data_IF_772575643577
#
_entry.id   IF_772575643577
#
_cell.length_a   1.000
_cell.length_b   1.000
_cell.length_c   1.000
_cell.angle_alpha   90.00
_cell.angle_beta   90.00
_cell.angle_gamma   90.00
#
_symmetry.space_group_name_H-M   'P 1'
#
loop_
_entity.id
_entity.type
_entity.pdbx_description
1 polymer ?
#
# COMPACT_ATOMS: atom_id res chain seq x y z
N UNK A 1 -19.97 8.70 -16.47
CA UNK A 1 -19.83 7.68 -18.07
C UNK A 1 -20.20 9.27 -19.01
N UNK A 2 -21.25 10.00 -18.60
CA UNK A 2 -21.86 10.95 -19.99
C UNK A 2 -20.96 12.02 -20.01
N UNK A 3 -19.87 12.21 -19.30
CA UNK A 3 -19.33 13.64 -19.57
C UNK A 3 -18.03 12.51 -19.81
N UNK A 4 -17.28 11.45 -19.42
CA UNK A 4 -16.29 11.11 -19.98
C UNK A 4 -15.82 10.05 -20.88
N UNK A 5 -17.30 9.27 -21.25
CA UNK A 5 -17.49 8.36 -22.86
C UNK A 5 -17.08 7.30 -22.03
N UNK A 6 -17.04 6.05 -22.99
CA UNK A 6 -17.06 4.53 -22.07
C UNK A 6 -15.38 4.20 -22.23
N UNK A 7 -14.44 4.97 -22.85
CA UNK A 7 -13.01 4.86 -23.14
C UNK A 7 -11.98 5.50 -21.54
N UNK A 8 -10.95 4.59 -21.25
CA UNK A 8 -10.50 5.18 -20.31
C UNK A 8 -8.90 5.35 -20.90
N UNK A 9 -7.89 6.02 -20.69
CA UNK A 9 -6.58 6.05 -21.21
C UNK A 9 -5.96 4.90 -20.31
N UNK A 10 -4.88 4.34 -21.40
CA UNK A 10 -4.11 3.66 -20.90
C UNK A 10 -2.46 4.09 -20.85
N UNK A 11 -2.31 3.71 -19.43
CA UNK A 11 -0.71 4.27 -19.47
C UNK A 11 0.23 3.16 -19.65
N UNK A 12 0.99 3.70 -20.58
CA UNK A 12 2.51 2.69 -21.02
C UNK A 12 3.28 3.61 -21.12
N UNK A 13 4.54 2.96 -19.80
CA UNK A 13 5.58 4.13 -20.07
C UNK A 13 6.32 3.75 -20.97
N UNK A 14 6.90 5.10 -21.75
CA UNK A 14 7.94 4.88 -22.84
C UNK A 14 9.13 4.87 -22.85
N UNK A 15 9.75 4.48 -21.84
CA UNK A 15 10.22 3.66 -21.56
C UNK A 15 10.45 3.24 -19.92
N UNK A 16 11.49 2.53 -19.24
CA UNK A 16 11.58 2.04 -18.11
C UNK A 16 11.68 3.12 -17.34
N UNK A 17 10.78 3.52 -16.47
CA UNK A 17 10.97 4.33 -15.40
C UNK A 17 12.12 4.70 -14.42
N UNK A 18 12.80 5.75 -13.60
CA UNK A 18 13.65 6.04 -13.04
C UNK A 18 13.24 5.15 -11.69
N UNK A 19 14.21 4.27 -11.88
CA UNK A 19 13.53 3.41 -10.37
C UNK A 19 14.53 3.17 -8.87
N UNK A 20 16.02 3.75 -9.16
CA UNK A 20 16.73 3.79 -8.71
C UNK A 20 16.36 4.52 -6.91
N UNK A 21 15.78 5.33 -7.04
CA UNK A 21 15.46 5.87 -5.52
C UNK A 21 14.38 4.91 -4.89
N UNK A 22 13.33 3.92 -6.09
CA UNK A 22 12.86 3.05 -4.45
C UNK A 22 13.67 2.09 -3.94
N UNK A 23 14.36 1.65 -5.00
CA UNK A 23 15.64 0.63 -4.67
C UNK A 23 16.90 0.96 -3.06
N UNK A 24 16.48 2.21 -3.48
CA UNK A 24 17.29 3.07 -2.24
C UNK A 24 16.19 3.22 -0.75
N UNK A 25 14.86 3.54 -0.85
CA UNK A 25 13.74 3.84 -0.13
C UNK A 25 13.64 2.68 0.41
N UNK A 26 13.29 1.08 -0.55
CA UNK A 26 12.66 0.04 0.11
C UNK A 26 13.35 -0.87 -0.08
N UNK A 27 14.59 -0.82 0.39
CA UNK A 27 15.20 -2.19 0.34
C UNK A 27 15.38 -3.26 0.36
N UNK A 28 13.90 -3.45 1.00
CA UNK A 28 13.27 -4.79 1.40
C UNK A 28 12.49 -5.13 0.50
N UNK A 29 11.91 -4.58 -0.58
CA UNK A 29 11.17 -4.62 -1.34
C UNK A 29 11.86 -5.20 -2.73
N UNK A 30 13.08 -5.31 -2.96
CA UNK A 30 14.17 -5.50 -4.35
C UNK A 30 13.39 -6.06 -4.82
N UNK A 31 13.46 -7.55 -4.50
CA UNK A 31 12.74 -8.76 -5.45
C UNK A 31 11.60 -8.18 -6.19
N UNK A 32 10.76 -7.69 -5.72
CA UNK A 32 9.04 -7.20 -6.01
C UNK A 32 9.86 -6.11 -7.32
N UNK A 33 10.15 -5.07 -6.95
CA UNK A 33 11.16 -4.55 -7.78
C UNK A 33 11.86 -4.88 -9.31
N UNK A 34 12.73 -5.46 -8.59
CA UNK A 34 13.21 -6.44 -10.00
C UNK A 34 11.89 -6.82 -10.80
N UNK A 35 11.18 -7.76 -10.22
CA UNK A 35 10.07 -8.68 -11.49
C UNK A 35 8.91 -7.55 -12.23
N UNK A 36 8.83 -6.06 -11.29
CA UNK A 36 8.10 -4.82 -11.83
C UNK A 36 9.04 -4.39 -13.01
N UNK A 37 10.23 -4.60 -12.89
CA UNK A 37 11.31 -4.05 -13.56
C UNK A 37 11.21 -4.61 -15.04
N UNK A 38 11.41 -5.93 -14.75
CA UNK A 38 11.19 -7.43 -15.61
C UNK A 38 10.18 -6.91 -16.61
N UNK A 39 8.86 -6.66 -16.22
CA UNK A 39 7.79 -6.56 -16.99
C UNK A 39 7.63 -5.83 -17.37
N UNK A 40 7.26 -4.20 -17.23
CA UNK A 40 7.73 -3.31 -17.78
C UNK A 40 8.66 -3.32 -18.95
N UNK A 41 9.75 -3.71 -18.55
CA UNK A 41 11.18 -4.11 -19.30
C UNK A 41 10.30 -5.17 -21.36
N UNK A 42 9.37 -6.18 -20.81
CA UNK A 42 8.26 -6.70 -22.04
C UNK A 42 7.97 -5.51 -22.59
N UNK A 43 7.13 -4.50 -22.15
CA UNK A 43 6.53 -3.52 -22.94
C UNK A 43 7.02 -2.66 -23.63
N UNK A 44 8.69 -2.75 -23.39
CA UNK A 44 9.55 -1.38 -24.21
C UNK A 44 9.34 -2.15 -25.51
N UNK A 45 9.20 -1.20 -26.25
CA UNK A 45 9.17 -0.71 -27.74
C UNK A 45 8.04 -1.79 -28.67
N UNK A 46 7.18 -2.14 -27.54
CA UNK A 46 6.10 -3.39 -28.08
C UNK A 46 5.01 -2.55 -28.24
N UNK A 47 3.54 -2.97 -29.09
CA UNK A 47 2.21 -2.46 -29.10
C UNK A 47 1.22 -3.50 -27.83
N UNK A 48 1.89 -3.85 -27.12
CA UNK A 48 1.16 -4.55 -26.29
C UNK A 48 0.75 -3.58 -25.07
N UNK A 49 -0.11 -3.81 -24.34
CA UNK A 49 -0.33 -3.18 -23.16
C UNK A 49 0.34 -3.21 -22.08
N UNK A 50 0.40 -2.69 -20.99
CA UNK A 50 1.40 -2.54 -19.79
C UNK A 50 0.73 -4.15 -19.13
N UNK A 51 1.00 -5.17 -18.92
CA UNK A 51 0.66 -6.28 -18.30
C UNK A 51 1.54 -6.62 -16.96
N UNK A 52 0.83 -6.69 -15.83
CA UNK A 52 1.73 -6.75 -14.56
C UNK A 52 1.07 -7.78 -14.18
N UNK A 53 1.58 -9.36 -13.62
CA UNK A 53 1.18 -10.20 -12.62
C UNK A 53 0.63 -9.89 -11.30
N UNK A 54 -0.49 -9.81 -11.14
CA UNK A 54 -1.29 -9.84 -9.81
C UNK A 54 -0.12 -10.17 -8.55
N UNK A 55 0.57 -9.17 -7.78
CA UNK A 55 1.43 -9.49 -6.97
C UNK A 55 0.47 -9.94 -5.07
N UNK A 56 0.91 -10.33 -4.21
CA UNK A 56 0.87 -10.49 -3.05
C UNK A 56 2.02 -10.26 -2.29
N UNK A 57 2.26 -9.16 -1.71
CA UNK A 57 3.51 -8.83 -0.47
C UNK A 57 3.05 -9.64 1.00
N UNK A 58 3.70 -10.56 1.01
CA UNK A 58 3.49 -11.41 2.60
C UNK A 58 4.69 -10.88 3.38
N UNK A 59 4.33 -10.55 4.50
CA UNK A 59 5.03 -10.63 5.96
C UNK A 59 4.82 -9.54 6.77
N UNK A 60 5.79 -9.10 8.37
CA UNK A 60 4.85 -9.02 9.14
C UNK A 60 4.71 -7.33 8.84
N UNK A 61 3.57 -7.18 9.56
CA UNK A 61 3.28 -5.64 9.82
C UNK A 61 4.08 -4.89 10.21
N UNK A 62 3.83 -3.66 9.64
CA UNK A 62 4.49 -2.37 9.84
C UNK A 62 5.88 -2.09 8.77
N UNK A 63 6.45 -2.99 7.61
CA UNK A 63 7.15 -3.05 6.98
C UNK A 63 7.29 -2.17 6.02
N UNK A 64 5.85 -1.54 5.39
CA UNK A 64 6.08 -0.77 4.37
C UNK A 64 4.93 -1.13 3.31
N UNK A 65 4.17 -2.23 3.00
CA UNK A 65 3.84 -3.34 2.25
C UNK A 65 2.99 -2.29 1.63
N UNK A 66 1.97 -1.97 2.18
CA UNK A 66 0.22 -0.41 1.72
C UNK A 66 1.62 0.40 1.20
N UNK A 67 2.59 0.90 1.81
CA UNK A 67 3.35 2.10 1.20
C UNK A 67 3.90 1.74 -0.22
N UNK A 68 4.59 0.77 -0.27
CA UNK A 68 4.76 -0.10 -1.53
C UNK A 68 3.91 0.12 -2.38
N UNK A 69 2.77 -0.38 -2.13
CA UNK A 69 1.84 -0.23 -3.23
C UNK A 69 1.48 1.03 -3.94
N UNK A 70 1.03 2.06 -2.69
CA UNK A 70 1.07 3.24 -3.66
C UNK A 70 2.34 3.72 -4.55
N UNK A 71 3.68 3.48 -3.78
CA UNK A 71 4.41 4.29 -4.62
C UNK A 71 4.63 3.33 -5.84
N UNK A 72 4.40 2.20 -6.60
CA UNK A 72 4.43 1.38 -7.80
C UNK A 72 2.98 2.26 -8.05
N UNK A 73 2.06 2.72 -7.90
CA UNK A 73 1.01 3.65 -9.11
C UNK A 73 1.68 4.87 -9.17
N UNK A 74 2.46 5.42 -8.34
CA UNK A 74 2.98 6.73 -8.77
C UNK A 74 4.60 6.78 -9.73
N UNK A 75 5.19 5.41 -9.56
CA UNK A 75 6.01 5.03 -10.43
C UNK A 75 5.17 5.11 -11.54
N UNK A 76 4.12 3.92 -12.10
CA UNK A 76 3.38 3.65 -12.99
C UNK A 76 2.83 5.31 -13.43
N UNK A 77 3.01 6.26 -13.00
CA UNK A 77 1.83 7.19 -13.12
C UNK A 77 0.53 6.83 -13.58
N UNK A 78 -0.32 6.14 -12.96
CA UNK A 78 -1.63 5.35 -13.20
C UNK A 78 -2.45 6.00 -11.92
N UNK A 79 -3.69 5.93 -12.17
CA UNK A 79 -4.65 5.77 -10.66
C UNK A 79 -4.68 4.64 -10.03
N UNK A 80 -5.25 5.18 -8.44
CA UNK A 80 -4.83 4.34 -7.44
C UNK A 80 -6.43 3.88 -6.69
N UNK A 81 -6.81 2.69 -6.98
CA UNK A 81 -7.57 2.32 -6.13
C UNK A 81 -7.13 1.49 -4.63
N UNK A 82 -7.95 1.68 -3.46
CA UNK A 82 -7.88 1.46 -2.42
C UNK A 82 -8.75 0.57 -1.42
N UNK A 83 -8.74 -0.76 -1.04
CA UNK A 83 -9.41 -1.39 -0.57
C UNK A 83 -8.80 -1.99 0.84
N UNK A 84 -9.29 -2.05 2.26
CA UNK A 84 -9.07 -2.40 3.18
C UNK A 84 -9.65 -3.47 3.66
N UNK A 85 -9.24 -5.06 3.59
CA UNK A 85 -10.40 -6.14 4.10
C UNK A 85 -10.38 -6.45 5.56
N UNK A 86 -9.53 -5.73 6.25
CA UNK A 86 -9.86 -5.63 7.55
C UNK A 86 -11.17 -4.98 8.06
N UNK A 87 -11.48 -3.52 7.49
CA UNK A 87 -12.08 -3.00 7.76
C UNK A 87 -13.73 -3.37 6.82
N UNK A 88 -13.84 -4.53 6.19
CA UNK A 88 -15.07 -4.92 5.40
C UNK A 88 -15.70 -6.03 6.80
N UNK A 89 -16.73 -5.17 6.31
CA UNK A 89 -18.27 -6.41 7.09
C UNK A 89 -19.33 -7.15 5.57
N UNK A 90 -19.01 -7.05 4.36
CA UNK A 90 -19.49 -7.47 3.48
C UNK A 90 -18.73 -7.40 1.82
N UNK A 91 -18.96 -8.93 1.25
CA UNK A 91 -18.14 -9.07 -0.27
C UNK A 91 -18.39 -8.03 -1.69
N UNK A 92 -20.04 -7.65 -0.97
CA UNK A 92 -20.15 -6.83 -2.51
C UNK A 92 -19.35 -5.40 -2.61
N UNK A 93 -18.41 -4.77 -1.57
CA UNK A 93 -17.48 -3.66 -1.57
C UNK A 93 -16.74 -3.72 -2.91
N UNK A 94 -15.84 -4.83 -3.63
CA UNK A 94 -15.59 -5.15 -4.03
C UNK A 94 -16.44 -5.00 -6.26
N UNK A 95 -17.58 -5.76 -6.04
CA UNK A 95 -18.16 -5.75 -7.15
C UNK A 95 -19.50 -5.48 -7.16
N UNK A 96 -19.81 -4.43 -6.36
CA UNK A 96 -21.05 -3.38 -5.68
C UNK A 96 -21.98 -4.54 -5.20
N UNK A 97 -23.20 -4.05 -4.78
CA UNK A 97 -24.32 -4.32 -3.87
C UNK A 97 -26.04 -4.22 -5.25
N UNK A 98 -26.31 -5.51 -5.09
CA UNK A 98 -27.32 -5.52 -6.01
C UNK A 98 -28.41 -4.22 -5.67
N UNK A 99 -28.71 -3.53 -6.74
CA UNK A 99 -29.64 -2.47 -6.98
C UNK A 99 -31.04 -2.79 -6.21
N UNK A 100 -31.24 -3.90 -5.84
CA UNK A 100 -32.92 -4.28 -5.00
C UNK A 100 -32.73 -3.97 -3.74
N UNK A 101 -31.37 -3.56 -3.09
CA UNK A 101 -31.24 -3.53 -1.72
C UNK A 101 -30.84 -2.20 -1.62
N UNK A 102 -32.00 -1.79 -0.15
CA UNK A 102 -31.65 -0.21 0.20
C UNK A 102 -30.10 -0.13 0.68
N UNK A 103 -29.49 0.86 -0.30
CA UNK A 103 -28.35 1.44 -0.15
C UNK A 103 -27.22 1.08 -0.73
N UNK A 104 -28.19 0.25 -2.02
CA UNK A 104 -26.97 -0.45 -2.67
C UNK A 104 -26.25 0.61 -3.46
N UNK A 105 -24.52 0.71 -3.66
CA UNK A 105 -23.76 1.07 -4.48
C UNK A 105 -22.88 0.25 -5.06
N UNK A 106 -22.48 0.52 -6.42
CA UNK A 106 -21.43 0.49 -7.10
C UNK A 106 -20.39 0.02 -6.22
N UNK A 107 -19.56 -1.45 -6.70
CA UNK A 107 -18.44 -2.34 -5.99
C UNK A 107 -17.27 -1.10 -6.36
N UNK A 108 -15.65 -1.03 -5.99
CA UNK A 108 -14.83 -0.34 -5.46
C UNK A 108 -13.88 -0.39 -7.50
N UNK A 109 -14.00 -1.40 -7.93
CA UNK A 109 -13.61 -1.92 -9.27
C UNK A 109 -14.49 -0.79 -10.40
N UNK A 110 -15.96 -0.87 -10.49
CA UNK A 110 -16.67 -0.08 -10.96
C UNK A 110 -16.30 1.68 -10.58
N UNK A 111 -16.03 2.07 -9.23
CA UNK A 111 -16.11 3.19 -9.03
C UNK A 111 -14.57 3.64 -10.00
N UNK A 112 -13.41 3.07 -9.25
CA UNK A 112 -12.42 3.11 -10.14
C UNK A 112 -12.19 3.19 -11.28
N UNK A 113 -12.75 2.43 -12.37
CA UNK A 113 -12.57 2.24 -13.57
C UNK A 113 -13.49 3.87 -14.30
N UNK A 114 -14.82 3.99 -14.10
CA UNK A 114 -16.15 4.72 -14.41
C UNK A 114 -15.64 6.39 -13.66
N UNK A 115 -15.24 6.26 -12.72
CA UNK A 115 -14.82 7.67 -12.23
C UNK A 115 -13.36 7.99 -12.46
N UNK A 116 -12.62 7.11 -12.36
CA UNK A 116 -11.31 7.08 -13.10
C UNK A 116 -11.11 8.09 -14.13
N UNK A 117 -9.51 7.89 -14.49
CA UNK A 117 -9.08 8.60 -16.29
C UNK A 117 -8.68 7.46 -16.82
N UNK A 118 -8.05 5.87 -15.84
CA UNK A 118 -7.03 5.64 -16.44
C UNK A 118 -7.84 3.68 -16.28
N UNK A 119 -7.30 2.86 -17.43
CA UNK A 119 -7.85 2.14 -17.75
C UNK A 119 -7.07 0.71 -16.74
N UNK A 120 -6.15 0.62 -16.39
CA UNK A 120 -5.35 0.42 -15.87
C UNK A 120 -4.67 0.78 -14.52
N UNK A 121 -5.40 1.20 -13.50
CA UNK A 121 -5.23 2.27 -12.10
C UNK A 121 -4.71 0.32 -11.51
N UNK A 122 -3.49 1.30 -10.38
CA UNK A 122 -3.08 0.30 -9.75
C UNK A 122 -3.99 -0.21 -8.45
N UNK A 123 -4.78 -1.42 -8.24
CA UNK A 123 -5.81 -1.70 -7.22
C UNK A 123 -4.84 -2.41 -6.14
N UNK A 124 -5.18 -1.67 -4.96
CA UNK A 124 -4.30 -1.97 -3.48
C UNK A 124 -5.47 -2.58 -3.01
N UNK A 125 -5.17 -4.46 -2.59
CA UNK A 125 -6.11 -5.11 -2.02
C UNK A 125 -5.29 -4.80 -0.33
N UNK A 126 -5.58 -4.29 0.60
CA UNK A 126 -4.82 -4.02 1.97
C UNK A 126 -5.33 -5.38 2.82
N UNK A 127 -4.35 -6.16 3.64
CA UNK A 127 -4.41 -7.08 4.45
C UNK A 127 -5.69 -8.07 4.06
N UNK A 128 -5.57 -8.66 2.98
CA UNK A 128 -6.11 -9.91 2.08
C UNK A 128 -6.62 -10.64 3.35
N UNK A 129 -5.83 -11.39 4.31
CA UNK A 129 -5.81 -12.18 4.98
C UNK A 129 -6.61 -11.72 6.44
N UNK A 130 -7.35 -10.53 6.53
CA UNK A 130 -8.25 -10.24 7.13
C UNK A 130 -9.52 -9.86 7.10
N UNK A 131 -9.73 -10.43 5.82
CA UNK A 131 -11.02 -11.00 5.13
C UNK A 131 -11.80 -12.09 5.55
N UNK A 132 -13.15 -11.06 6.61
CA UNK A 132 -13.81 -11.89 7.29
C UNK A 132 -15.84 -11.62 7.11
N UNK A 133 -15.75 -13.40 6.47
CA UNK A 133 -17.34 -12.94 5.49
C UNK A 133 -17.80 -14.54 6.29
N UNK A 134 -19.10 -14.27 6.34
CA UNK A 134 -20.18 -15.60 6.00
C UNK A 134 -19.93 -15.81 4.83
N UNK A 135 -20.18 -17.35 4.33
CA UNK A 135 -20.18 -18.03 3.40
C UNK A 135 -21.05 -17.65 2.60
N UNK A 136 -22.14 -17.44 2.63
CA UNK A 136 -23.24 -15.87 1.73
C UNK A 136 -22.76 -15.11 1.02
N UNK A 137 -21.22 -14.18 1.67
CA UNK A 137 -21.10 -12.88 1.70
C UNK A 137 -19.57 -12.87 1.47
N UNK A 138 -18.84 -14.02 0.88
CA UNK A 138 -17.59 -13.77 0.67
C UNK A 138 -16.96 -12.30 0.32
N UNK A 139 -16.12 -11.70 0.83
CA UNK A 139 -15.32 -10.37 0.70
C UNK A 139 -13.92 -10.94 -0.74
N UNK A 140 -13.93 -11.97 -0.94
CA UNK A 140 -13.01 -12.06 -1.65
C UNK A 140 -13.41 -13.11 -3.12
N UNK A 141 -14.59 -13.37 -2.79
CA UNK A 141 -15.53 -13.94 -3.81
C UNK A 141 -15.48 -13.03 -5.25
N UNK A 142 -15.08 -12.26 -5.95
CA UNK A 142 -14.95 -11.40 -6.77
C UNK A 142 -13.69 -11.39 -7.51
N UNK A 143 -12.76 -11.30 -6.67
CA UNK A 143 -11.17 -11.86 -6.82
C UNK A 143 -11.11 -12.95 -7.51
N UNK A 144 -11.85 -13.93 -7.76
CA UNK A 144 -11.63 -15.19 -8.35
C UNK A 144 -11.69 -14.78 -9.93
N UNK A 145 -12.41 -13.96 -10.39
CA UNK A 145 -12.85 -13.53 -12.02
C UNK A 145 -11.84 -12.70 -12.19
N UNK A 146 -11.78 -11.41 -11.22
CA UNK A 146 -10.85 -10.18 -11.47
C UNK A 146 -9.35 -10.02 -11.51
N UNK A 147 -9.00 -11.40 -10.71
CA UNK A 147 -7.27 -11.77 -11.21
C UNK A 147 -6.97 -12.43 -11.94
N UNK A 148 -8.18 -13.06 -13.34
CA UNK A 148 -8.00 -13.81 -14.33
C UNK A 148 -8.42 -12.91 -15.35
N UNK A 149 -7.50 -12.52 -16.56
CA UNK A 149 -7.40 -11.72 -17.63
C UNK A 149 -8.81 -12.09 -18.74
N UNK A 150 -9.29 -13.53 -18.89
CA UNK A 150 -10.67 -13.36 -19.49
C UNK A 150 -11.38 -13.34 -18.69
N UNK A 151 -12.01 -13.90 -17.75
CA UNK A 151 -12.68 -13.06 -17.34
C UNK A 151 -12.72 -12.01 -16.72
N UNK A 152 -12.00 -11.27 -16.40
CA UNK A 152 -12.17 -10.07 -15.99
C UNK A 152 -12.21 -8.77 -16.95
N UNK A 153 -11.97 -9.44 -18.03
CA UNK A 153 -12.98 -8.53 -19.50
C UNK A 153 -14.10 -8.08 -19.32
N UNK A 154 -14.50 -9.24 -19.23
CA UNK A 154 -16.84 -8.85 -18.94
C UNK A 154 -16.75 -8.70 -17.84
N UNK A 155 -15.90 -8.54 -16.43
CA UNK A 155 -17.01 -8.10 -15.11
C UNK A 155 -18.22 -7.32 -15.20
N UNK A 156 -19.15 -7.78 -14.60
CA UNK A 156 -19.88 -7.43 -14.29
C UNK A 156 -20.15 -6.71 -12.30
N UNK A 157 -20.29 -5.47 -12.45
CA UNK A 157 -20.76 -4.90 -11.19
C UNK A 157 -22.58 -5.02 -10.83
N UNK A 158 -22.48 -5.72 -9.67
CA UNK A 158 -23.66 -6.17 -9.72
C UNK A 158 -24.51 -5.09 -8.95
N UNK A 159 -24.54 -3.66 -8.94
CA UNK A 159 -25.33 -2.76 -9.31
C UNK A 159 -25.06 -1.81 -10.34
N UNK A 160 -24.32 -1.78 -11.24
CA UNK A 160 -24.37 -1.59 -12.68
C UNK A 160 -25.47 -2.28 -13.56
N UNK A 161 -25.15 -4.01 -13.19
CA UNK A 161 -25.40 -4.75 -14.57
C UNK A 161 -24.87 -4.71 -15.52
N UNK A 162 -23.63 -3.77 -15.90
CA UNK A 162 -23.10 -3.86 -17.55
C UNK A 162 -22.21 -4.52 -17.11
N UNK A 163 -21.54 -5.09 -18.69
CA UNK A 163 -19.94 -5.33 -18.82
C UNK A 163 -19.26 -4.46 -18.43
N UNK A 164 -18.14 -4.62 -18.10
CA UNK A 164 -16.43 -3.43 -17.88
C UNK A 164 -15.79 -4.44 -18.51
N UNK A 165 -14.34 -3.74 -19.17
CA UNK A 165 -12.98 -4.60 -18.98
C UNK A 165 -12.12 -4.36 -17.80
N UNK A 166 -12.09 -5.05 -16.66
CA UNK A 166 -10.99 -4.71 -15.69
C UNK A 166 -9.95 -6.04 -15.82
N UNK A 167 -9.51 -6.28 -17.39
CA UNK A 167 -8.35 -7.09 -17.05
C UNK A 167 -7.17 -6.57 -16.86
N UNK A 168 -7.11 -5.05 -17.40
CA UNK A 168 -5.89 -4.22 -17.20
C UNK A 168 -5.52 -3.62 -15.92
N UNK A 169 -6.74 -3.95 -14.70
CA UNK A 169 -5.95 -3.80 -13.66
C UNK A 169 -5.26 -4.39 -13.07
N UNK A 170 -3.54 -3.33 -12.72
CA UNK A 170 -2.87 -3.85 -11.71
C UNK A 170 -2.82 -4.23 -10.23
N UNK A 171 -2.86 -5.36 -9.91
CA UNK A 171 -3.03 -5.68 -8.39
C UNK A 171 -1.72 -5.94 -7.97
N UNK A 172 -2.17 -5.26 -6.54
CA UNK A 172 -1.32 -5.25 -5.26
C UNK A 172 -2.23 -5.74 -4.25
N UNK A 173 -2.13 -7.28 -3.57
CA UNK A 173 -2.22 -7.22 -2.42
C UNK A 173 -1.51 -7.34 -1.37
N UNK A 174 -1.71 -7.39 -0.07
CA UNK A 174 -0.89 -7.48 1.43
C UNK A 174 -1.44 -8.75 2.22
N UNK A 175 -0.81 -9.06 3.05
CA UNK A 175 -0.82 -9.96 3.65
C UNK A 175 0.34 -10.00 4.87
N UNK A 176 -0.31 -10.80 6.30
CA UNK A 176 0.88 -11.02 7.19
C UNK A 176 0.78 -12.41 7.20
N UNK A 177 -0.36 -13.22 6.98
CA UNK A 177 -0.18 -14.62 6.93
C UNK A 177 -0.83 -15.42 5.72
N UNK A 178 -0.29 -16.18 5.20
CA UNK A 178 -0.58 -16.69 3.53
C UNK A 178 -1.79 -17.68 4.10
N UNK A 179 -2.08 -18.47 4.90
CA UNK A 179 -2.61 -19.57 6.05
C UNK A 179 -4.16 -19.20 5.42
N UNK A 180 -4.53 -17.74 5.54
CA UNK A 180 -5.76 -16.85 5.54
C UNK A 180 -6.51 -16.35 4.15
N UNK A 181 -5.41 -17.28 3.22
CA UNK A 181 -5.79 -16.53 1.99
C UNK A 181 -6.01 -18.12 1.35
N UNK A 182 -7.58 -18.21 0.21
CA UNK A 182 -8.01 -19.21 -0.24
C UNK A 182 -6.80 -19.77 -1.36
N UNK A 183 -6.31 -21.06 -1.70
CA UNK A 183 -5.16 -20.99 -2.69
C UNK A 183 -5.36 -20.47 -3.68
N UNK A 184 -7.11 -20.92 -4.30
CA UNK A 184 -6.89 -20.84 -5.49
C UNK A 184 -6.75 -19.24 -5.99
N UNK A 185 -6.68 -17.84 -4.89
CA UNK A 185 -6.49 -16.64 -5.03
C UNK A 185 -4.69 -16.58 -5.07
N UNK A 186 -4.35 -17.22 -4.10
CA UNK A 186 -2.75 -17.57 -4.18
C UNK A 186 -2.00 -17.89 -5.50
N UNK A 187 -2.60 -19.32 -6.03
CA UNK A 187 -2.44 -19.36 -7.41
C UNK A 187 -2.78 -18.55 -8.35
N UNK A 188 -3.25 -17.32 -8.24
CA UNK A 188 -3.17 -16.35 -9.37
C UNK A 188 -2.37 -15.02 -8.84
N UNK A 189 -1.45 -15.18 -8.02
CA UNK A 189 -0.59 -14.08 -7.80
C UNK A 189 0.59 -14.62 -7.83
N UNK A 190 1.62 -13.77 -7.99
CA UNK A 190 3.04 -14.10 -7.21
C UNK A 190 2.99 -13.16 -6.00
N UNK A 191 3.76 -14.31 -5.19
CA UNK A 191 3.81 -14.08 -3.82
C UNK A 191 5.19 -13.67 -3.48
N UNK A 192 5.25 -12.91 -2.99
CA UNK A 192 6.48 -11.96 -2.62
C UNK A 192 6.76 -11.83 -1.28
N UNK A 193 7.79 -13.15 -0.27
CA UNK A 193 7.86 -12.67 1.01
C UNK A 193 8.86 -11.58 1.22
N UNK A 194 8.38 -10.63 1.95
CA UNK A 194 8.90 -9.30 2.13
C UNK A 194 9.38 -9.51 3.62
N UNK A 195 10.55 -9.15 3.85
CA UNK A 195 11.26 -9.07 5.26
C UNK A 195 11.22 -7.86 5.69
N UNK A 196 11.66 -7.89 6.96
CA UNK A 196 11.80 -6.90 7.92
C UNK A 196 12.94 -6.12 7.35
N UNK A 197 13.52 -4.49 6.79
CA UNK A 197 14.50 -4.29 6.38
C UNK A 197 15.62 -4.40 7.29
N UNK A 198 16.72 -4.87 7.34
CA UNK A 198 17.48 -5.31 8.05
C UNK A 198 18.54 -3.84 8.75
N UNK A 199 19.60 -4.16 9.50
CA UNK A 199 20.02 -2.57 10.20
C UNK A 199 19.98 -1.34 9.40
N UNK A 200 21.23 -1.73 8.14
CA UNK A 200 21.51 -0.16 7.51
C UNK A 200 20.11 0.05 6.73
N UNK A 201 19.34 -0.66 6.48
CA UNK A 201 17.76 -0.49 5.65
C UNK A 201 17.13 0.06 6.98
N UNK A 202 17.01 -0.25 7.44
CA UNK A 202 16.06 0.45 8.84
C UNK A 202 16.72 2.05 9.24
N UNK A 203 18.39 1.76 9.61
CA UNK A 203 18.99 3.03 9.93
C UNK A 203 18.77 4.45 8.48
N UNK A 204 18.88 3.91 6.91
CA UNK A 204 18.53 4.58 6.42
C UNK A 204 16.98 5.24 6.05
N UNK A 205 16.11 4.20 6.18
CA UNK A 205 14.38 4.65 6.27
C UNK A 205 14.26 6.04 7.67
N UNK A 206 15.25 5.20 8.90
CA UNK A 206 14.45 5.91 9.85
C UNK A 206 15.31 7.55 9.51
N UNK A 207 16.46 7.86 9.21
CA UNK A 207 17.55 8.75 8.59
C UNK A 207 16.29 9.70 7.42
N UNK A 208 15.65 9.04 6.63
CA UNK A 208 14.62 9.38 5.66
C UNK A 208 13.30 10.34 6.12
N UNK A 209 12.92 9.30 6.95
CA UNK A 209 11.55 9.70 7.81
C UNK A 209 12.37 11.05 8.44
N UNK A 210 13.67 11.11 8.98
CA UNK A 210 13.38 12.91 9.39
C UNK A 210 13.45 13.13 8.51
N UNK A 211 13.93 13.36 7.81
CA UNK A 211 14.19 14.64 6.52
C UNK A 211 13.08 15.11 5.94
N UNK A 212 12.05 13.67 5.23
CA UNK A 212 10.71 13.82 5.20
C UNK A 212 9.70 14.81 6.33
N UNK A 213 10.18 14.35 7.21
CA UNK A 213 9.50 14.88 8.40
C UNK A 213 9.59 16.53 8.91
N UNK A 214 11.03 16.74 8.23
CA UNK A 214 11.26 18.49 8.24
C UNK A 214 11.02 18.72 6.76
N UNK A 215 10.76 18.19 6.31
CA UNK A 215 9.81 18.97 4.68
C UNK A 215 8.19 19.18 4.51
N UNK A 216 8.16 17.95 5.34
CA UNK A 216 6.51 18.35 5.42
C UNK A 216 5.65 19.09 6.46
N UNK A 217 6.80 19.69 7.34
CA UNK A 217 6.17 20.32 8.54
C UNK A 217 7.06 21.90 8.49
N UNK A 218 6.27 22.98 8.20
CA UNK A 218 6.63 24.00 8.79
C UNK A 218 8.06 24.37 10.21
N UNK A 219 7.64 23.82 11.08
CA UNK A 219 8.43 23.39 12.59
C UNK A 219 9.48 22.66 12.28
N UNK A 220 9.79 22.22 11.05
CA UNK A 220 10.20 21.39 10.79
C UNK A 220 11.62 21.84 10.52
N UNK A 221 11.69 22.91 9.71
CA UNK A 221 12.87 24.52 9.95
C UNK A 221 13.77 24.59 11.09
N UNK A 222 13.55 24.45 12.15
CA UNK A 222 13.90 24.62 13.12
C UNK A 222 15.16 23.52 13.92
N UNK A 223 14.98 22.59 13.28
CA UNK A 223 15.56 21.33 13.96
C UNK A 223 16.74 21.24 12.68
N UNK A 224 17.86 20.43 13.41
CA UNK A 224 19.21 20.15 12.81
C UNK A 224 19.52 19.62 11.63
N UNK A 225 19.90 19.54 10.11
CA UNK A 225 20.17 19.08 9.49
C UNK A 225 19.69 17.33 9.35
N UNK A 226 20.61 16.84 10.15
CA UNK A 226 20.88 15.53 10.60
C UNK A 226 20.55 15.56 12.11
N UNK A 227 20.15 14.01 11.93
CA UNK A 227 19.58 13.74 13.43
C UNK A 227 21.16 12.89 13.94
N UNK A 228 21.40 13.11 15.29
CA UNK A 228 21.99 12.47 15.98
C UNK A 228 21.97 10.46 16.08
N UNK A 229 23.70 10.50 15.84
CA UNK A 229 23.76 9.30 15.23
C UNK A 229 23.02 8.21 16.14
N UNK A 230 23.33 8.25 17.20
CA UNK A 230 22.49 7.39 18.45
C UNK A 230 21.17 7.00 18.06
N UNK A 231 20.65 8.19 17.87
CA UNK A 231 18.83 8.49 17.70
C UNK A 231 18.78 7.40 16.53
N UNK A 232 19.28 7.46 15.29
CA UNK A 232 18.91 6.77 14.58
C UNK A 232 19.39 5.20 14.60
N UNK A 233 20.26 4.91 15.34
CA UNK A 233 20.61 3.70 15.70
C UNK A 233 19.45 2.98 16.31
N UNK A 234 19.15 3.68 17.64
CA UNK A 234 17.18 3.52 18.56
C UNK A 234 16.58 3.10 17.63
N UNK A 235 16.47 3.91 16.97
CA UNK A 235 15.21 3.91 16.11
C UNK A 235 15.01 2.44 15.12
N UNK A 236 16.39 2.79 14.24
CA UNK A 236 16.47 1.58 13.32
C UNK A 236 16.31 0.15 13.86
N UNK A 237 15.96 -0.26 15.21
CA UNK A 237 15.28 -1.68 15.84
C UNK A 237 13.72 -1.75 16.03
N UNK A 238 13.14 -0.37 15.59
CA UNK A 238 12.04 -0.13 15.53
C UNK A 238 11.48 -0.89 14.02
N UNK A 239 10.35 -1.33 13.88
CA UNK A 239 9.49 -0.81 12.43
C UNK A 239 9.20 0.30 12.38
N UNK A 240 9.00 0.61 10.75
CA UNK A 240 9.24 1.29 10.21
C UNK A 240 8.02 2.27 10.35
N UNK A 241 6.61 2.16 11.00
CA UNK A 241 5.60 2.17 11.35
C UNK A 241 6.19 3.17 12.60
N UNK A 242 6.48 2.28 13.68
CA UNK A 242 6.90 2.84 14.80
C UNK A 242 7.66 3.96 14.89
N UNK A 243 8.95 3.76 14.22
CA UNK A 243 9.69 5.39 13.14
C UNK A 243 9.24 6.36 13.32
N UNK A 244 8.53 6.47 12.13
CA UNK A 244 7.61 7.65 11.82
C UNK A 244 6.90 8.23 13.58
N UNK A 245 6.15 7.25 14.53
CA UNK A 245 5.71 7.45 15.92
C UNK A 245 6.66 8.45 16.20
N UNK A 246 7.88 7.45 16.69
CA UNK A 246 8.87 7.64 17.59
C UNK A 246 9.68 9.41 17.18
N UNK A 247 10.10 9.56 15.86
CA UNK A 247 9.88 11.01 15.49
C UNK A 247 8.95 11.73 15.77
N UNK A 248 7.95 11.52 15.77
CA UNK A 248 6.85 12.92 16.21
C UNK A 248 6.79 13.01 17.34
N UNK A 249 7.00 12.08 17.96
CA UNK A 249 7.06 12.46 20.04
C UNK A 249 8.63 13.00 20.33
N UNK A 250 9.55 12.76 19.17
CA UNK A 250 11.25 13.32 19.88
C UNK A 250 11.69 14.61 19.25
N UNK A 251 10.03 15.10 18.44
CA UNK A 251 10.20 16.76 17.52
C UNK A 251 9.64 17.35 18.64
N UNK A 252 8.47 16.87 19.26
CA UNK A 252 7.60 17.09 20.12
C UNK A 252 8.41 17.62 21.48
N UNK A 253 8.56 16.40 21.84
CA UNK A 253 10.14 16.88 23.26
C UNK A 253 11.22 17.72 23.32
N UNK A 254 11.67 17.46 22.36
CA UNK A 254 12.78 18.74 22.09
C UNK A 254 12.21 20.04 21.87
N UNK A 255 10.86 20.12 21.25
CA UNK A 255 10.38 21.29 20.74
C UNK A 255 9.55 21.73 22.14
N UNK A 256 9.51 21.08 23.26
CA UNK A 256 9.37 21.39 24.35
C UNK A 256 10.28 21.92 25.23
N UNK A 257 11.41 21.54 25.18
CA UNK A 257 12.72 21.82 25.75
C UNK A 257 13.68 22.68 25.15
N UNK A 258 13.37 23.56 24.28
CA UNK A 258 13.40 24.61 23.33
C UNK A 258 15.07 24.06 22.24
N UNK A 259 15.09 22.78 22.31
CA UNK A 259 16.00 22.36 21.75
C UNK A 259 16.16 22.49 19.78
N UNK A 260 16.88 22.62 19.05
CA UNK A 260 17.11 22.22 17.85
C UNK A 260 17.35 20.97 17.65
N UNK A 261 18.53 20.00 18.37
CA UNK A 261 18.83 18.73 18.39
C UNK A 261 17.97 18.00 18.80
N UNK A 262 17.55 17.16 18.49
CA UNK A 262 16.75 15.59 19.02
C UNK A 262 18.13 14.18 19.94
N UNK A 263 17.43 14.59 20.53
CA UNK A 263 18.45 13.35 21.78
C UNK A 263 17.55 12.21 22.23
N UNK A 264 18.57 11.14 22.65
CA UNK A 264 17.97 10.05 22.75
C UNK A 264 16.97 9.96 23.81
N UNK A 265 16.78 11.10 25.22
CA UNK A 265 16.04 11.35 25.80
C UNK A 265 14.55 11.40 25.47
N UNK A 266 13.99 11.78 24.22
CA UNK A 266 13.01 12.47 23.01
C UNK A 266 12.29 11.45 22.97
N UNK A 267 13.05 10.07 22.68
CA UNK A 267 12.54 9.30 21.91
C UNK A 267 11.58 8.60 22.94
N UNK A 268 10.41 8.09 22.59
CA UNK A 268 9.57 7.48 23.77
C UNK A 268 10.01 6.04 24.12
N UNK A 269 9.97 5.72 25.27
CA UNK A 269 10.64 4.82 26.69
C UNK A 269 11.89 5.10 26.93
N UNK A 270 12.51 6.30 26.87
CA UNK A 270 13.59 7.13 27.64
C UNK A 270 13.49 6.77 29.02
N UNK A 271 11.97 7.45 29.29
CA UNK A 271 12.06 8.15 30.52
C UNK A 271 10.72 7.46 31.11
N UNK A 272 9.68 6.64 30.40
CA UNK A 272 8.73 6.30 31.31
C UNK A 272 8.50 5.15 32.01
N UNK A 273 8.98 5.64 33.24
CA UNK A 273 8.33 4.64 34.68
C UNK A 273 7.04 5.04 34.45
N UNK A 274 5.96 4.21 34.31
CA UNK A 274 4.68 4.09 33.84
C UNK A 274 4.43 4.22 35.69
N UNK A 275 3.74 4.97 35.95
CA UNK A 275 3.60 4.89 37.49
C UNK A 275 2.10 4.29 37.54
N UNK A 276 1.74 3.04 38.25
CA UNK A 276 0.58 2.17 38.61
C UNK A 276 -0.51 3.13 38.72
N UNK A 277 -1.59 3.18 38.12
CA UNK A 277 -2.81 3.48 38.64
C UNK A 277 -3.37 2.79 39.93
N UNK A 278 -2.80 3.39 40.80
CA UNK A 278 -3.53 3.03 42.07
C UNK A 278 -5.08 3.13 41.97
N UNK A 279 -5.63 2.21 42.32
CA UNK A 279 -7.17 2.09 43.00
C UNK A 279 -6.78 2.38 44.38
N UNK A 280 -6.98 3.64 44.86
CA UNK A 280 -7.23 3.14 46.45
C UNK A 280 -8.70 2.87 46.89
N UNK A 281 -8.20 1.55 47.42
CA UNK A 281 -9.63 1.08 48.35
C UNK A 281 -9.82 1.62 49.54
#
# INVERSE_FOLDING_TARGET
MIEKGPERFQVKPSGLPAMAHLFDEMPNFSDVLHDVRRQLALCQDSRDALEITPMLLLGPPGIGKTHFAREIARLLGTGLGFISMSSLTAGWVLSGASCQWKGARPGKVFETLVDGSYANPVMVVDEIDKARGEHAYDPLGALYSLLEYNTARAFIDEFAEVPIDASQLIWVATANDERAIPEPILNRMNVFEVQAPNPTAARAIALRLYNSLRREHDWGRRFDEAPCEAVLERLAAMAPREMRRAWMTAFGNARLDGRATIELTDLPGATTRRSPIGFVQ
#
